data_IF_702038034521
#
_entry.id   IF_702038034521
#
_cell.length_a   1.000
_cell.length_b   1.000
_cell.length_c   1.000
_cell.angle_alpha   90.00
_cell.angle_beta   90.00
_cell.angle_gamma   90.00
#
_symmetry.space_group_name_H-M   'P 1'
#
loop_
_entity.id
_entity.type
_entity.pdbx_description
1 polymer ?
#
# COMPACT_ATOMS: atom_id res chain seq x y z
N UNK A 1 6.14 12.13 -8.88
CA UNK A 1 4.37 11.89 -8.64
C UNK A 1 3.81 10.54 -9.38
N UNK A 2 3.00 9.53 -9.14
CA UNK A 2 2.46 8.14 -9.28
C UNK A 2 1.81 8.83 -10.56
N UNK A 3 2.17 7.86 -11.90
CA UNK A 3 1.25 7.94 -12.91
C UNK A 3 0.50 7.26 -13.30
N UNK A 4 -0.94 7.20 -13.46
CA UNK A 4 -1.44 5.83 -14.14
C UNK A 4 -0.86 4.71 -15.11
N UNK A 5 -1.14 3.53 -15.32
CA UNK A 5 -0.26 2.82 -15.84
C UNK A 5 -0.54 3.14 -17.30
N UNK A 6 -0.31 3.00 -18.39
CA UNK A 6 -0.62 3.36 -19.65
C UNK A 6 -1.62 2.50 -20.48
N UNK A 7 -1.61 1.08 -19.55
CA UNK A 7 -2.75 -0.20 -20.04
C UNK A 7 -4.11 1.07 -20.07
N UNK A 8 -4.28 1.43 -19.24
CA UNK A 8 -6.04 1.88 -18.66
C UNK A 8 -6.28 3.19 -19.03
N UNK A 9 -5.01 3.91 -19.97
CA UNK A 9 -5.06 4.85 -20.72
C UNK A 9 -5.80 4.57 -22.38
N UNK A 10 -4.93 3.83 -22.83
CA UNK A 10 -4.50 3.06 -24.26
C UNK A 10 -6.35 2.51 -24.31
N UNK A 11 -6.72 1.82 -23.10
CA UNK A 11 -7.47 1.06 -23.44
C UNK A 11 -8.90 1.53 -22.50
N UNK A 12 -9.45 3.08 -22.47
CA UNK A 12 -10.33 3.81 -22.41
C UNK A 12 -11.57 3.56 -22.72
N UNK A 13 -11.36 3.04 -23.48
CA UNK A 13 -12.88 2.65 -24.37
C UNK A 13 -13.49 1.03 -23.27
N UNK A 14 -12.94 0.59 -22.45
CA UNK A 14 -13.11 -0.47 -21.73
C UNK A 14 -13.07 -0.18 -20.20
N UNK A 15 -12.24 1.06 -19.76
CA UNK A 15 -12.48 1.53 -18.59
C UNK A 15 -12.70 2.73 -18.49
N UNK A 16 -13.82 3.17 -17.81
CA UNK A 16 -13.91 4.49 -17.12
C UNK A 16 -13.04 5.17 -16.11
N UNK A 17 -12.30 6.37 -16.68
CA UNK A 17 -11.16 6.79 -16.11
C UNK A 17 -11.80 8.24 -15.33
N UNK A 18 -11.24 8.84 -13.85
CA UNK A 18 -11.64 10.02 -13.76
C UNK A 18 -10.60 11.17 -14.14
N UNK A 19 -10.49 12.00 -13.72
CA UNK A 19 -9.21 13.15 -14.16
C UNK A 19 -8.34 13.00 -13.55
N UNK A 20 -7.84 12.43 -12.62
CA UNK A 20 -6.69 11.73 -12.20
C UNK A 20 -5.78 10.43 -13.34
N UNK A 21 -6.92 10.04 -14.06
CA UNK A 21 -6.73 8.53 -15.05
C UNK A 21 -6.78 7.56 -14.45
N UNK A 22 -7.21 7.42 -12.96
CA UNK A 22 -7.71 6.42 -12.58
C UNK A 22 -8.83 5.67 -12.80
N UNK A 23 -8.90 4.34 -12.40
CA UNK A 23 -9.95 3.75 -13.01
C UNK A 23 -10.97 4.02 -12.05
N UNK A 24 -12.48 4.45 -12.63
CA UNK A 24 -13.57 4.20 -11.57
C UNK A 24 -14.39 2.92 -11.84
N UNK A 25 -14.06 2.39 -9.76
CA UNK A 25 -14.79 1.02 -9.06
C UNK A 25 -15.93 1.31 -8.57
N UNK A 26 -16.62 0.12 -8.38
CA UNK A 26 -18.04 0.38 -7.46
C UNK A 26 -17.74 0.41 -6.20
N UNK A 27 -18.11 -0.02 -4.93
CA UNK A 27 -18.41 -0.31 -3.61
C UNK A 27 -17.14 -1.21 -3.44
N UNK A 28 -17.49 -2.29 -4.66
CA UNK A 28 -16.60 -3.65 -4.33
C UNK A 28 -15.24 -3.68 -4.81
N UNK A 29 -14.98 -2.74 -5.54
CA UNK A 29 -13.39 -2.40 -6.15
C UNK A 29 -14.07 -2.88 -7.28
N UNK A 30 -14.84 -3.11 -8.16
CA UNK A 30 -15.15 -3.83 -9.88
C UNK A 30 -15.33 -2.70 -10.09
N UNK A 31 -14.83 -3.34 -11.53
CA UNK A 31 -15.11 -2.41 -13.26
C UNK A 31 -16.39 -2.89 -13.91
N UNK A 32 -16.49 -4.53 -13.34
CA UNK A 32 -17.60 -5.36 -13.77
C UNK A 32 -17.64 -6.75 -12.81
N UNK A 33 -18.57 -7.42 -13.01
CA UNK A 33 -18.94 -8.47 -12.23
C UNK A 33 -17.40 -9.75 -11.77
N UNK A 34 -16.45 -9.63 -13.09
CA UNK A 34 -15.30 -10.54 -12.94
C UNK A 34 -14.16 -9.97 -12.68
N UNK A 35 -13.95 -8.34 -12.81
CA UNK A 35 -12.89 -7.92 -13.19
C UNK A 35 -12.70 -6.83 -11.89
N UNK A 36 -11.27 -6.69 -11.25
CA UNK A 36 -11.39 -6.11 -9.81
C UNK A 36 -9.92 -4.74 -10.55
N UNK A 37 -9.93 -3.59 -10.20
CA UNK A 37 -8.86 -2.98 -9.76
C UNK A 37 -8.89 -2.78 -8.37
N UNK A 38 -7.36 -2.76 -8.22
CA UNK A 38 -7.10 -2.12 -7.22
C UNK A 38 -5.57 -0.92 -7.18
N UNK A 39 -5.13 -0.88 -5.98
CA UNK A 39 -3.73 0.24 -5.18
C UNK A 39 -4.04 1.38 -6.14
N UNK A 40 -2.69 2.14 -7.07
CA UNK A 40 -2.88 3.11 -7.39
C UNK A 40 -3.45 3.48 -8.69
N UNK A 41 -3.67 2.38 -9.73
CA UNK A 41 -4.92 2.40 -10.23
C UNK A 41 -6.34 2.58 -10.42
N UNK A 42 -6.64 1.97 -8.97
CA UNK A 42 -8.07 2.79 -8.58
C UNK A 42 -8.58 3.78 -7.83
N UNK A 43 -9.18 4.54 -8.30
CA UNK A 43 -10.18 5.41 -8.32
C UNK A 43 -10.63 5.48 -6.67
N UNK A 44 -9.98 5.10 -5.81
CA UNK A 44 -10.21 5.01 -4.45
C UNK A 44 -9.80 6.16 -3.61
N UNK A 45 -10.30 6.34 -2.19
CA UNK A 45 -9.95 7.48 -1.27
C UNK A 45 -8.54 6.70 -1.01
N UNK A 46 -7.37 7.92 -0.87
CA UNK A 46 -5.98 7.33 -0.38
C UNK A 46 -5.34 6.77 -1.67
N UNK A 47 -5.64 6.25 -2.83
CA UNK A 47 -4.62 5.70 -3.54
C UNK A 47 -3.64 6.59 -4.25
N UNK A 48 -2.34 5.92 -4.39
CA UNK A 48 -1.52 6.35 -4.15
C UNK A 48 -0.11 5.92 -2.97
N UNK A 49 -0.64 4.94 -1.90
CA UNK A 49 -0.26 4.79 -0.85
C UNK A 49 0.08 3.17 -0.82
N UNK A 50 0.94 2.67 -0.35
CA UNK A 50 1.25 0.72 -0.37
C UNK A 50 0.65 0.33 0.11
N UNK A 51 -0.15 1.17 1.22
CA UNK A 51 -0.65 0.71 2.72
C UNK A 51 -1.96 0.36 1.93
N UNK A 52 -2.72 1.75 1.89
CA UNK A 52 -3.91 1.24 0.77
C UNK A 52 -4.02 0.16 -0.15
N UNK A 53 -3.16 -0.07 -1.11
CA UNK A 53 -2.77 -1.00 -2.17
C UNK A 53 -3.22 -2.23 -1.45
N UNK A 54 -2.33 -2.43 -0.11
CA UNK A 54 -2.32 -3.61 1.11
C UNK A 54 -4.06 -3.65 1.10
N UNK A 55 -4.34 -2.87 1.71
CA UNK A 55 -5.76 -3.04 2.01
C UNK A 55 -7.09 -3.50 0.92
N UNK A 56 -6.92 -2.90 -0.40
CA UNK A 56 -7.71 -3.27 -1.25
C UNK A 56 -7.20 -4.52 -1.60
N UNK A 57 -6.42 -5.23 -1.60
CA UNK A 57 -5.97 -6.85 -1.87
C UNK A 57 -6.27 -7.80 -1.04
N UNK A 58 -6.24 -7.34 -0.10
CA UNK A 58 -7.09 -7.95 1.20
C UNK A 58 -8.40 -8.05 1.50
N UNK A 59 -9.24 -7.08 0.97
CA UNK A 59 -10.41 -6.84 0.83
C UNK A 59 -10.83 -7.48 -0.37
N UNK A 60 -10.30 -7.96 -1.56
CA UNK A 60 -10.60 -8.56 -2.69
C UNK A 60 -10.45 -9.76 -2.45
N UNK A 61 -9.10 -10.42 -1.45
CA UNK A 61 -8.87 -11.65 -1.36
C UNK A 61 -10.02 -12.13 -0.25
N UNK A 62 -10.68 -11.41 0.37
CA UNK A 62 -11.74 -11.66 1.64
C UNK A 62 -13.00 -12.12 0.27
N UNK A 63 -13.67 -11.05 -0.15
CA UNK A 63 -14.63 -10.99 -0.91
C UNK A 63 -14.39 -12.22 -2.15
N UNK A 64 -13.58 -12.58 -2.90
CA UNK A 64 -13.38 -14.10 -3.42
C UNK A 64 -13.58 -14.89 -2.69
N UNK A 65 -12.44 -15.19 -1.42
CA UNK A 65 -13.49 -16.21 -0.41
C UNK A 65 -15.04 -16.34 -0.10
N UNK A 66 -15.05 -15.19 0.55
CA UNK A 66 -16.54 -15.03 0.37
C UNK A 66 -17.63 -15.55 -0.58
N UNK A 67 -17.67 -14.91 -1.53
CA UNK A 67 -17.97 -15.15 -2.58
C UNK A 67 -18.00 -16.88 -2.75
N UNK A 68 -16.91 -17.50 -3.14
CA UNK A 68 -16.76 -19.11 -3.45
C UNK A 68 -17.40 -19.83 -1.99
N UNK A 69 -17.55 -19.18 -1.31
CA UNK A 69 -18.52 -19.66 -0.09
C UNK A 69 -20.10 -19.49 0.08
N UNK A 70 -20.43 -18.55 -0.72
CA UNK A 70 -22.23 -18.23 -1.15
C UNK A 70 -22.09 -17.52 0.38
N UNK A 71 -21.35 -16.76 0.77
CA UNK A 71 -21.49 -15.75 1.85
C UNK A 71 -21.66 -14.35 1.04
N UNK A 72 -22.26 -13.47 1.85
CA UNK A 72 -22.11 -11.78 1.50
C UNK A 72 -20.86 -11.44 2.29
N UNK A 73 -20.60 -10.09 1.08
CA UNK A 73 -19.26 -9.00 1.49
C UNK A 73 -19.72 -7.95 1.81
N UNK A 74 -19.58 -7.03 2.91
CA UNK A 74 -19.95 -5.86 2.86
C UNK A 74 -19.14 -4.71 2.18
N UNK A 75 -19.54 -3.73 1.91
CA UNK A 75 -19.21 -2.71 0.70
C UNK A 75 -17.70 -2.66 1.27
N UNK A 76 -16.29 -1.93 0.05
CA UNK A 76 -15.13 -1.52 0.71
C UNK A 76 -15.46 -0.36 1.83
N UNK A 77 -14.78 -0.49 2.07
CA UNK A 77 -14.53 1.15 3.35
C UNK A 77 -13.18 2.05 3.40
N UNK A 78 -12.55 2.60 3.11
CA UNK A 78 -11.29 3.17 2.57
C UNK A 78 -10.59 3.49 4.13
N UNK A 79 -9.83 3.01 4.75
CA UNK A 79 -9.22 3.37 6.11
C UNK A 79 -8.70 4.57 5.90
N UNK A 80 -8.56 5.24 6.83
CA UNK A 80 -7.19 6.59 7.25
C UNK A 80 -5.74 5.93 7.20
N UNK A 81 -5.01 6.28 6.24
CA UNK A 81 -3.57 5.64 6.37
C UNK A 81 -2.48 6.23 7.35
N UNK A 82 -2.03 5.11 7.92
CA UNK A 82 -0.77 6.18 8.66
C UNK A 82 0.22 5.91 7.51
N UNK A 83 0.96 7.38 7.60
CA UNK A 83 2.04 7.69 6.18
C UNK A 83 3.70 8.05 7.42
N UNK A 84 4.12 7.10 6.85
CA UNK A 84 5.35 7.34 7.66
C UNK A 84 6.68 7.42 6.47
N UNK A 85 7.32 8.69 6.75
CA UNK A 85 8.21 9.07 5.70
C UNK A 85 9.82 8.92 6.58
N UNK A 86 10.76 8.47 6.10
CA UNK A 86 11.36 7.97 6.57
C UNK A 86 12.86 9.29 6.62
N UNK A 87 13.40 10.03 7.37
CA UNK A 87 14.49 10.51 7.27
C UNK A 87 16.03 10.10 7.59
N UNK A 88 16.51 9.53 7.12
CA UNK A 88 18.09 8.95 7.69
C UNK A 88 17.45 7.39 7.81
N UNK A 89 18.86 6.95 9.29
CA UNK A 89 18.47 5.40 9.48
C UNK A 89 17.51 5.63 10.99
N UNK A 90 17.60 6.70 11.75
CA UNK A 90 17.02 6.32 13.17
C UNK A 90 16.09 7.65 13.35
N UNK A 91 15.28 8.42 12.04
CA UNK A 91 14.45 9.13 12.02
C UNK A 91 13.64 8.83 11.23
N UNK A 92 12.25 9.66 11.62
CA UNK A 92 11.04 8.99 10.44
C UNK A 92 9.76 10.19 11.40
N UNK A 93 9.32 10.62 9.74
CA UNK A 93 8.12 11.34 10.21
C UNK A 93 6.23 10.86 10.23
N UNK A 94 6.20 10.40 11.18
CA UNK A 94 5.03 9.88 10.83
C UNK A 94 3.39 10.54 10.88
N UNK A 95 2.69 10.99 9.91
CA UNK A 95 1.66 11.18 10.27
C UNK A 95 0.00 10.34 10.05
N UNK A 96 -0.59 10.66 10.97
CA UNK A 96 -2.04 9.87 11.12
C UNK A 96 -3.13 11.27 10.98
N UNK A 97 -4.03 11.31 10.19
CA UNK A 97 -4.50 12.45 9.85
C UNK A 97 -3.98 13.81 10.57
N UNK A 98 -4.54 14.35 11.63
CA UNK A 98 -3.75 15.58 12.19
C UNK A 98 -2.56 15.38 12.51
N UNK A 99 -2.41 14.27 13.24
CA UNK A 99 -1.45 14.05 14.57
C UNK A 99 0.04 13.40 13.57
N UNK A 100 1.00 14.31 14.38
CA UNK A 100 2.54 13.96 13.63
C UNK A 100 3.22 13.87 14.65
N UNK A 101 4.12 12.67 14.77
CA UNK A 101 5.02 12.72 15.60
C UNK A 101 6.17 12.44 14.26
N UNK A 102 7.66 13.34 15.35
CA UNK A 102 8.56 13.14 14.38
C UNK A 102 9.80 12.63 15.20
N UNK A 103 10.94 11.57 14.89
CA UNK A 103 12.27 11.64 15.62
C UNK A 103 11.90 10.24 15.43
N UNK A 104 13.20 9.40 16.20
CA UNK A 104 13.61 7.85 16.64
C UNK A 104 12.01 7.18 17.60
N UNK A 105 11.45 7.91 17.74
CA UNK A 105 10.59 7.01 18.18
C UNK A 105 9.36 6.68 16.86
N UNK A 106 9.37 7.89 15.95
CA UNK A 106 8.38 7.91 14.87
C UNK A 106 9.27 5.91 14.07
N UNK A 107 10.73 6.66 13.90
CA UNK A 107 11.64 5.29 13.35
C UNK A 107 11.09 4.20 13.61
N UNK A 108 11.14 3.82 15.01
CA UNK A 108 10.71 2.60 15.28
C UNK A 108 8.92 2.07 14.94
N UNK A 109 8.04 3.07 15.79
CA UNK A 109 7.40 2.51 14.77
C UNK A 109 6.87 2.52 13.87
N UNK A 110 8.02 3.06 12.73
CA UNK A 110 7.74 2.64 11.39
C UNK A 110 8.48 0.88 10.98
N UNK A 111 9.10 0.42 12.08
CA UNK A 111 9.78 -1.04 11.94
C UNK A 111 8.73 -1.61 12.25
N UNK A 112 7.98 -1.71 13.26
CA UNK A 112 6.77 -2.71 13.68
C UNK A 112 5.80 -2.41 12.53
N UNK A 113 5.73 -1.48 12.27
CA UNK A 113 4.54 -1.25 10.81
C UNK A 113 5.01 -1.81 9.86
N UNK A 114 6.15 -1.97 9.16
CA UNK A 114 6.55 -2.67 8.16
C UNK A 114 6.89 -4.12 8.43
N UNK A 115 6.80 -4.51 9.74
CA UNK A 115 6.43 -6.00 10.35
C UNK A 115 5.30 -6.68 10.14
N UNK A 116 4.17 -5.91 10.82
CA UNK A 116 2.84 -6.16 10.41
C UNK A 116 2.58 -5.94 9.09
N UNK A 117 2.60 -5.04 7.99
CA UNK A 117 2.48 -5.46 6.62
C UNK A 117 2.79 -6.75 5.84
N UNK A 118 4.56 -6.73 6.55
CA UNK A 118 4.86 -8.55 5.87
C UNK A 118 4.16 -9.62 6.67
N UNK A 119 3.80 -9.06 8.11
CA UNK A 119 3.15 -10.21 8.43
C UNK A 119 1.96 -10.71 7.58
N UNK A 120 0.87 -9.96 7.53
CA UNK A 120 -0.34 -9.83 6.58
C UNK A 120 -0.08 -10.76 5.24
N UNK A 121 0.85 -10.02 4.68
CA UNK A 121 1.07 -10.98 3.26
C UNK A 121 1.88 -12.22 2.98
N UNK A 122 2.63 -12.62 4.38
CA UNK A 122 3.44 -13.67 3.99
C UNK A 122 3.16 -14.94 5.46
N UNK A 123 2.86 -14.13 6.25
CA UNK A 123 2.40 -14.95 7.19
C UNK A 123 3.98 -14.19 8.70
N UNK A 124 3.71 -14.85 9.83
CA UNK A 124 4.31 -14.19 11.20
C UNK A 124 6.03 -14.76 10.52
N UNK A 125 6.14 -16.12 10.46
CA UNK A 125 7.56 -16.79 10.21
C UNK A 125 8.40 -16.16 9.31
N UNK A 126 7.73 -15.85 7.97
CA UNK A 126 8.47 -15.53 6.73
C UNK A 126 8.93 -14.51 6.95
N UNK A 127 7.74 -13.06 7.85
CA UNK A 127 8.35 -11.84 8.00
C UNK A 127 9.11 -11.39 8.60
N UNK A 128 9.03 -12.61 9.92
CA UNK A 128 10.45 -12.53 10.87
C UNK A 128 11.81 -12.96 10.37
N UNK A 129 11.78 -13.78 9.71
CA UNK A 129 13.16 -14.13 8.97
C UNK A 129 13.34 -13.01 7.84
N UNK A 130 12.17 -12.34 7.38
CA UNK A 130 12.96 -10.78 6.58
C UNK A 130 13.38 -9.94 7.45
N UNK A 131 12.21 -9.56 8.36
CA UNK A 131 12.75 -8.28 9.10
C UNK A 131 14.04 -8.26 9.94
N UNK A 132 15.03 -9.89 10.58
CA UNK A 132 15.67 -9.90 11.05
C UNK A 132 17.28 -10.08 9.78
N UNK A 133 16.83 -10.17 8.76
CA UNK A 133 17.66 -9.82 7.36
C UNK A 133 17.84 -8.53 7.33
N UNK A 134 16.89 -7.73 7.32
CA UNK A 134 16.92 -6.14 6.67
C UNK A 134 17.38 -6.12 7.51
N UNK A 135 17.06 -6.07 8.90
CA UNK A 135 17.83 -5.49 9.99
C UNK A 135 19.51 -5.60 10.05
N UNK A 136 20.46 -6.81 9.15
CA UNK A 136 21.51 -6.63 9.15
C UNK A 136 22.28 -6.20 7.50
N UNK A 137 21.10 -5.87 6.78
CA UNK A 137 21.65 -4.90 5.38
C UNK A 137 21.21 -3.28 6.25
N UNK A 138 22.41 -2.83 6.55
CA UNK A 138 22.38 -0.84 6.04
C UNK A 138 21.99 -0.62 4.69
N UNK A 139 21.31 0.08 4.08
CA UNK A 139 21.00 0.64 3.06
C UNK A 139 21.62 1.41 2.92
N UNK A 140 23.47 1.72 2.44
CA UNK A 140 24.24 1.89 2.02
C UNK A 140 24.00 2.52 0.85
N UNK A 141 23.66 3.50 0.78
CA UNK A 141 23.36 4.51 -0.63
C UNK A 141 25.19 4.30 -1.08
N UNK A 142 25.53 3.62 -2.24
CA UNK A 142 26.77 3.46 -2.32
C UNK A 142 27.22 4.72 -3.49
N UNK A 143 26.04 5.23 -4.03
CA UNK A 143 26.37 7.37 -4.38
C UNK A 143 26.58 8.10 -3.16
N UNK A 144 26.46 7.89 -2.15
CA UNK A 144 26.54 8.70 -0.85
C UNK A 144 27.94 7.94 -0.30
N UNK A 145 28.91 7.16 -0.60
CA UNK A 145 29.41 6.74 -0.02
C UNK A 145 31.29 7.48 -1.03
N UNK A 146 30.89 7.56 -2.62
CA UNK A 146 31.67 8.14 -3.24
C UNK A 146 32.22 9.35 -3.54
N UNK A 147 30.89 10.35 -2.97
CA UNK A 147 31.42 11.80 -2.51
C UNK A 147 31.72 12.07 -1.07
N UNK A 148 31.84 11.28 -0.32
CA UNK A 148 33.26 11.36 0.96
C UNK A 148 34.52 11.06 0.67
N UNK A 149 35.05 11.08 -0.16
CA UNK A 149 36.37 11.06 -1.09
C UNK A 149 36.79 12.26 -1.86
#
# INVERSE_FOLDING_TARGET
>A
GVTCNPFFIENASQFNLNDKKRVVVDSYLRVDPHTFVIGDSAATRYSGLAVTALHNALYVAQFIRNNMKGQLTAPYQAILPVTIIPLGDHWAVLQYGKLVIAGRFASFLRTIYDFVGYAEVMGIGAAFNLWLKRNKRRESCQHCQELNH
#
